data_IF_880071749584
#
_entry.id   IF_880071749584
#
_cell.length_a   1.000
_cell.length_b   1.000
_cell.length_c   1.000
_cell.angle_alpha   90.00
_cell.angle_beta   90.00
_cell.angle_gamma   90.00
#
_symmetry.space_group_name_H-M   'P 1'
#
loop_
_entity.id
_entity.type
_entity.pdbx_description
1 polymer ?
#
# COMPACT_ATOMS: atom_id res chain seq x y z
N UNK A 1 -15.78 35.66 6.76
CA UNK A 1 -14.13 36.40 6.09
C UNK A 1 -13.05 37.15 6.83
N UNK A 2 -13.83 37.71 7.97
CA UNK A 2 -13.17 38.30 8.67
C UNK A 2 -12.15 38.46 10.01
N UNK A 3 -12.05 36.86 10.45
CA UNK A 3 -11.45 36.24 11.84
C UNK A 3 -9.58 36.23 11.45
N UNK A 4 -9.51 36.20 10.11
CA UNK A 4 -7.77 35.70 9.76
C UNK A 4 -6.82 37.06 9.56
N UNK A 5 -7.32 38.29 9.33
CA UNK A 5 -6.82 39.11 8.76
C UNK A 5 -5.97 40.20 10.01
N UNK A 6 -6.47 39.29 11.32
CA UNK A 6 -5.14 40.32 12.34
C UNK A 6 -3.90 38.73 12.85
N UNK A 7 -3.77 37.92 12.05
CA UNK A 7 -2.83 36.86 12.96
C UNK A 7 -1.61 37.34 11.79
N UNK A 8 -0.76 37.12 12.28
CA UNK A 8 1.06 36.77 12.34
C UNK A 8 1.50 35.92 11.54
N UNK A 9 1.85 35.97 10.31
CA UNK A 9 2.11 34.83 9.26
C UNK A 9 2.33 33.39 10.20
N UNK A 10 3.01 33.74 10.87
CA UNK A 10 3.24 32.22 11.50
C UNK A 10 1.86 31.77 12.27
N UNK A 11 1.27 32.46 12.93
CA UNK A 11 0.28 31.85 14.03
C UNK A 11 -1.05 31.43 12.50
N UNK A 12 -0.75 31.65 11.36
CA UNK A 12 -1.62 31.49 10.16
C UNK A 12 -1.30 30.25 9.96
N UNK A 13 0.04 30.30 9.35
CA UNK A 13 0.85 28.48 9.20
C UNK A 13 0.70 27.39 10.49
N UNK A 14 0.59 27.81 11.91
CA UNK A 14 0.35 27.01 12.37
C UNK A 14 -1.50 26.65 12.11
N UNK A 15 -2.03 27.38 12.21
CA UNK A 15 -3.70 27.25 12.74
C UNK A 15 -3.88 26.41 11.03
N UNK A 16 -2.88 26.60 10.05
CA UNK A 16 -4.04 25.99 8.65
C UNK A 16 -2.60 23.98 8.82
N UNK A 17 -1.67 24.19 9.40
CA UNK A 17 -1.05 22.92 9.68
C UNK A 17 -2.17 22.24 10.57
N UNK A 18 -2.68 22.65 11.61
CA UNK A 18 -3.06 21.91 12.32
C UNK A 18 -4.41 21.60 11.86
N UNK A 19 -5.61 22.13 11.21
CA UNK A 19 -6.16 21.78 10.47
C UNK A 19 -6.17 20.89 9.70
N UNK A 20 -5.01 20.46 8.87
CA UNK A 20 -4.37 19.14 7.99
C UNK A 20 -4.19 18.43 8.96
N UNK A 21 -3.55 18.44 10.37
CA UNK A 21 -3.40 17.23 11.08
C UNK A 21 -4.90 17.09 11.71
N UNK A 22 -5.41 17.63 11.63
CA UNK A 22 -7.09 16.89 12.36
C UNK A 22 -7.86 16.42 11.52
N UNK A 23 -7.55 16.93 9.91
CA UNK A 23 -8.09 16.43 8.72
C UNK A 23 -7.86 14.64 8.70
N UNK A 24 -6.55 14.94 9.08
CA UNK A 24 -6.03 13.20 8.69
C UNK A 24 -6.77 12.97 9.26
N UNK A 25 -6.67 13.09 11.12
CA UNK A 25 -6.56 12.11 12.17
C UNK A 25 -8.29 11.63 11.80
N UNK A 26 -8.75 12.56 11.83
CA UNK A 26 -10.36 12.67 11.33
C UNK A 26 -10.42 11.44 10.43
N UNK A 27 -9.85 11.59 9.26
CA UNK A 27 -10.07 10.42 8.11
C UNK A 27 -9.30 8.72 8.43
N UNK A 28 -8.37 9.10 9.16
CA UNK A 28 -8.08 7.97 9.65
C UNK A 28 -9.11 7.14 10.97
N UNK A 29 -9.55 7.75 11.44
CA UNK A 29 -10.64 7.62 12.50
C UNK A 29 -11.71 6.74 12.08
N UNK A 30 -12.33 7.58 10.99
CA UNK A 30 -13.24 7.66 9.94
C UNK A 30 -13.31 5.55 9.53
N UNK A 31 -12.04 5.77 8.54
CA UNK A 31 -11.56 4.68 8.09
C UNK A 31 -11.33 3.26 8.80
N UNK A 32 -11.40 3.75 9.79
CA UNK A 32 -10.54 2.64 11.28
C UNK A 32 -12.33 1.78 11.77
N UNK A 33 -12.84 3.11 11.85
CA UNK A 33 -14.44 2.86 12.34
C UNK A 33 -15.59 1.93 11.07
N UNK A 34 -15.20 2.41 10.29
CA UNK A 34 -15.89 1.48 9.03
C UNK A 34 -15.17 -0.01 8.74
N UNK A 35 -14.25 -0.03 8.72
CA UNK A 35 -13.28 -1.35 8.55
C UNK A 35 -13.47 -1.82 9.63
N UNK A 36 -13.19 -1.83 10.99
CA UNK A 36 -14.21 -2.40 12.00
C UNK A 36 -15.48 -2.85 12.07
N UNK A 37 -16.53 -2.19 11.91
CA UNK A 37 -17.83 -1.68 11.73
C UNK A 37 -18.24 -3.25 10.36
N UNK A 38 -17.26 -3.51 9.29
CA UNK A 38 -17.57 -4.51 8.51
C UNK A 38 -16.78 -5.81 8.46
N UNK A 39 -17.01 -6.79 9.60
CA UNK A 39 -16.34 -7.70 9.64
C UNK A 39 -15.86 -8.82 8.17
N UNK A 40 -17.21 -8.17 6.92
CA UNK A 40 -16.87 -9.29 6.40
C UNK A 40 -15.10 -9.06 5.72
N UNK A 41 -14.26 -7.72 5.48
CA UNK A 41 -13.82 -7.69 4.79
C UNK A 41 -11.98 -7.82 5.85
N UNK A 42 -12.44 -8.06 6.85
CA UNK A 42 -11.59 -8.66 7.55
C UNK A 42 -10.85 -9.63 7.31
N UNK A 43 -12.02 -10.85 7.57
CA UNK A 43 -11.60 -12.16 7.07
C UNK A 43 -10.76 -12.34 5.98
N UNK A 44 -11.30 -11.70 4.50
CA UNK A 44 -10.75 -12.44 3.80
C UNK A 44 -9.22 -11.88 3.56
N UNK A 45 -8.98 -10.78 4.08
CA UNK A 45 -7.51 -9.77 4.11
C UNK A 45 -6.73 -10.74 4.65
N UNK A 46 -6.84 -11.17 5.67
CA UNK A 46 -6.11 -12.19 6.52
C UNK A 46 -6.10 -13.65 5.98
N UNK A 47 -7.08 -14.35 5.53
CA UNK A 47 -7.14 -15.88 4.86
C UNK A 47 -6.73 -15.89 3.62
N UNK A 48 -6.75 -15.07 2.33
CA UNK A 48 -6.47 -15.16 1.23
C UNK A 48 -4.53 -14.96 1.42
N UNK A 49 -4.02 -14.10 2.35
CA UNK A 49 -2.22 -14.12 1.92
C UNK A 49 -1.83 -15.43 2.33
N UNK A 50 -2.55 -16.27 3.69
CA UNK A 50 -2.61 -17.06 4.43
C UNK A 50 -2.69 -18.73 3.42
N UNK A 51 -3.50 -18.48 3.05
CA UNK A 51 -3.92 -19.74 1.20
C UNK A 51 -2.62 -19.72 0.28
N UNK A 52 -2.14 -18.54 0.17
CA UNK A 52 -1.43 -18.32 -0.81
C UNK A 52 -0.16 -18.99 -0.06
N UNK A 53 0.41 -18.75 1.03
CA UNK A 53 1.33 -19.35 1.73
C UNK A 53 1.54 -21.12 1.79
N UNK A 54 0.52 -21.29 2.11
CA UNK A 54 0.14 -22.76 2.15
C UNK A 54 -0.03 -23.60 0.49
N UNK A 55 -0.53 -22.86 -0.40
CA UNK A 55 0.02 -23.03 -1.60
C UNK A 55 0.94 -23.06 -2.61
N UNK A 56 1.76 -22.33 -1.92
CA UNK A 56 2.98 -21.70 -2.52
C UNK A 56 4.10 -23.38 -1.54
N UNK A 57 4.10 -23.49 -0.55
CA UNK A 57 4.12 -24.15 0.33
C UNK A 57 4.32 -25.73 0.22
N UNK A 58 3.18 -25.95 -0.16
CA UNK A 58 3.04 -27.40 -0.85
C UNK A 58 3.49 -27.67 -2.32
N UNK A 59 3.41 -26.47 -2.86
CA UNK A 59 3.85 -26.72 -4.53
C UNK A 59 5.22 -26.92 -4.59
N UNK A 60 6.13 -26.21 -3.95
CA UNK A 60 7.78 -26.08 -3.71
C UNK A 60 7.89 -27.49 -2.77
N UNK A 61 7.62 -27.93 -2.29
CA UNK A 61 8.16 -29.31 -1.84
C UNK A 61 7.56 -29.96 -0.16
N UNK A 62 7.01 -28.84 0.48
CA UNK A 62 6.20 -29.00 1.87
C UNK A 62 7.31 -29.69 2.70
N UNK A 63 7.51 -30.82 3.03
CA UNK A 63 8.16 -30.98 4.52
C UNK A 63 9.79 -30.93 4.02
N UNK A 64 10.17 -31.32 2.53
CA UNK A 64 11.66 -30.29 2.08
C UNK A 64 11.93 -29.20 2.59
N UNK A 65 10.80 -28.43 2.38
CA UNK A 65 11.54 -27.09 2.50
C UNK A 65 12.14 -26.71 3.74
N UNK A 66 13.44 -26.41 3.34
CA UNK A 66 14.21 -25.30 4.60
C UNK A 66 13.80 -24.15 5.47
N UNK A 67 13.99 -23.93 6.53
CA UNK A 67 13.53 -22.78 7.10
C UNK A 67 13.58 -21.10 6.33
N UNK A 68 14.90 -21.14 6.00
CA UNK A 68 15.30 -20.08 4.89
C UNK A 68 13.76 -20.02 4.16
N UNK A 69 13.88 -20.81 3.25
CA UNK A 69 12.78 -21.18 2.19
C UNK A 69 11.07 -20.12 3.11
N UNK A 70 11.37 -21.56 4.15
CA UNK A 70 9.66 -21.01 4.43
C UNK A 70 9.37 -19.78 5.41
N UNK A 71 10.78 -18.76 5.41
CA UNK A 71 10.74 -17.20 5.98
C UNK A 71 10.66 -16.87 4.64
N UNK A 72 11.37 -17.47 3.53
CA UNK A 72 10.78 -16.27 2.19
C UNK A 72 9.53 -16.42 1.63
N UNK A 73 8.76 -17.31 2.02
CA UNK A 73 7.19 -17.72 1.63
C UNK A 73 6.27 -16.48 2.95
N UNK A 74 7.03 -16.81 3.83
CA UNK A 74 5.92 -15.85 4.69
C UNK A 74 6.25 -14.10 4.76
N UNK A 75 7.42 -13.78 4.30
CA UNK A 75 8.01 -12.68 4.46
C UNK A 75 6.60 -12.04 2.59
N UNK A 76 6.87 -12.88 1.95
CA UNK A 76 6.28 -12.68 0.74
C UNK A 76 4.82 -12.25 0.87
N UNK A 77 4.40 -13.63 1.65
CA UNK A 77 2.67 -13.67 2.00
C UNK A 77 2.19 -11.92 2.67
N UNK A 78 2.90 -11.96 3.99
CA UNK A 78 2.90 -10.59 4.49
C UNK A 78 2.88 -9.60 3.63
N UNK A 79 3.98 -9.41 2.48
CA UNK A 79 3.85 -8.11 1.57
C UNK A 79 2.49 -7.94 0.72
N UNK A 80 1.98 -9.15 -0.20
CA UNK A 80 1.12 -9.38 -0.81
C UNK A 80 -0.24 -8.77 0.29
N UNK A 81 -0.78 -9.05 1.78
CA UNK A 81 -1.20 -8.73 2.38
C UNK A 81 -1.52 -7.10 2.41
N UNK A 82 -0.06 -6.79 2.24
CA UNK A 82 -0.24 -5.34 2.52
C UNK A 82 -0.42 -4.26 1.36
N UNK A 83 -0.32 -4.94 0.30
CA UNK A 83 -0.82 -4.53 -1.24
C UNK A 83 -2.00 -4.53 -1.22
N UNK A 84 -2.54 -5.75 -1.14
CA UNK A 84 -4.27 -6.30 -1.04
C UNK A 84 -5.18 -5.08 -0.43
N UNK A 85 -4.32 -4.75 1.00
CA UNK A 85 -5.29 -3.84 1.94
C UNK A 85 -5.12 -2.56 1.32
N UNK A 86 -4.09 -2.16 1.04
CA UNK A 86 -3.43 -0.76 0.49
C UNK A 86 -4.07 -0.60 -0.51
N UNK A 87 -3.95 -1.66 -1.82
CA UNK A 87 -4.68 -0.77 -2.90
C UNK A 87 -6.03 -1.02 -2.83
N UNK A 88 -6.64 -2.17 -2.42
CA UNK A 88 -8.18 -2.38 -2.00
C UNK A 88 -9.09 -1.36 -1.53
N UNK A 89 -8.07 -1.14 -0.27
CA UNK A 89 -8.91 -0.34 0.58
C UNK A 89 -8.66 1.03 -0.14
N UNK A 90 -7.70 1.72 -0.41
CA UNK A 90 -7.45 2.93 -1.00
C UNK A 90 -8.76 3.14 -1.93
N UNK A 91 -8.88 2.49 -2.73
CA UNK A 91 -9.26 2.16 -4.18
C UNK A 91 -10.79 2.53 -4.20
N UNK A 92 -11.27 1.23 -3.37
CA UNK A 92 -12.88 0.96 -2.44
C UNK A 92 -13.14 2.29 -1.81
N UNK A 93 -12.63 3.04 -1.19
CA UNK A 93 -12.98 4.14 -0.03
C UNK A 93 -13.25 5.05 -1.06
N UNK A 94 -12.72 5.35 -2.25
CA UNK A 94 -13.76 6.59 -2.79
C UNK A 94 -14.95 5.88 -3.68
N UNK A 95 -14.87 4.35 -3.74
CA UNK A 95 -15.86 3.84 -5.05
C UNK A 95 -17.21 4.07 -3.93
N UNK A 96 -16.75 3.72 -2.70
CA UNK A 96 -17.77 3.44 -1.58
C UNK A 96 -18.61 5.17 -1.03
N UNK A 97 -17.87 6.60 -1.54
CA UNK A 97 -18.30 7.73 -1.29
C UNK A 97 -19.36 8.12 -2.72
N UNK A 98 -18.91 7.61 -3.43
CA UNK A 98 -19.74 7.30 -5.21
C UNK A 98 -21.07 6.75 -4.90
N UNK A 99 -20.75 5.03 -4.27
CA UNK A 99 -22.06 4.31 -3.89
C UNK A 99 -23.28 5.06 -3.02
N UNK A 100 -22.11 5.45 -1.88
CA UNK A 100 -23.42 6.21 -0.64
C UNK A 100 -23.82 7.44 -1.01
N UNK A 101 -23.57 7.80 -2.71
CA UNK A 101 -23.87 9.39 -2.89
C UNK A 101 -23.23 10.87 -1.76
N UNK A 102 -22.35 10.12 -0.85
CA UNK A 102 -21.40 11.09 -0.28
C UNK A 102 -20.32 11.93 -0.69
N UNK A 103 -20.29 11.62 -1.85
CA UNK A 103 -19.11 12.47 -2.81
C UNK A 103 -19.06 13.45 -2.81
N UNK A 104 -20.52 14.32 -2.98
CA UNK A 104 -20.26 15.50 -3.33
C UNK A 104 -20.44 16.35 -1.88
N UNK A 105 -20.80 15.73 -0.66
CA UNK A 105 -20.15 16.27 0.39
C UNK A 105 -18.90 16.16 0.90
N UNK A 106 -18.40 15.20 0.00
CA UNK A 106 -16.77 14.95 0.17
C UNK A 106 -16.22 15.93 -0.58
N UNK A 107 -16.82 16.50 -1.76
CA UNK A 107 -16.29 17.32 -2.61
C UNK A 107 -16.57 18.87 -2.29
N UNK A 108 -17.51 19.19 -1.20
CA UNK A 108 -17.87 20.48 -0.87
C UNK A 108 -16.85 20.87 0.16
N UNK A 109 -16.26 20.11 1.05
CA UNK A 109 -15.28 20.30 2.03
C UNK A 109 -14.21 21.02 1.80
N UNK A 110 -13.47 22.23 2.77
CA UNK A 110 -12.83 23.21 2.10
C UNK A 110 -12.00 23.10 2.47
N UNK A 111 -11.88 21.57 2.11
CA UNK A 111 -10.47 20.80 2.30
C UNK A 111 -9.14 20.18 1.29
N UNK A 112 -8.49 20.34 0.90
CA UNK A 112 -7.82 19.35 -0.56
C UNK A 112 -8.61 17.68 -0.51
N UNK A 113 -8.94 17.27 -1.54
CA UNK A 113 -9.37 15.75 -1.42
C UNK A 113 -7.87 15.35 -1.39
N UNK A 114 -7.13 15.52 -1.74
CA UNK A 114 -5.72 14.29 -1.33
C UNK A 114 -5.32 14.76 -0.07
N UNK A 115 -5.93 15.47 1.09
CA UNK A 115 -5.37 15.35 2.30
C UNK A 115 -6.42 14.19 2.64
N UNK A 116 -7.67 13.77 2.21
CA UNK A 116 -8.73 12.78 2.92
C UNK A 116 -8.41 11.65 2.35
N UNK A 117 -8.30 11.63 0.97
CA UNK A 117 -7.64 10.47 0.46
C UNK A 117 -6.57 9.50 1.10
N UNK A 118 -4.86 10.41 1.48
CA UNK A 118 -3.95 10.16 2.18
C UNK A 118 -4.47 9.73 3.66
N UNK A 119 -5.38 10.58 4.24
CA UNK A 119 -5.66 9.93 6.13
C UNK A 119 -6.34 8.47 5.56
N UNK A 120 -7.07 7.92 4.07
CA UNK A 120 -7.90 7.00 3.99
C UNK A 120 -6.80 5.80 3.45
N UNK A 121 -5.82 6.30 2.58
CA UNK A 121 -4.55 5.30 2.34
C UNK A 121 -3.45 5.20 3.37
N UNK A 122 -3.31 5.79 4.41
CA UNK A 122 -2.34 5.47 5.65
C UNK A 122 -2.89 4.85 6.52
N UNK A 123 -4.34 5.04 6.83
CA UNK A 123 -4.72 3.82 7.56
C UNK A 123 -4.83 2.13 6.84
N UNK A 124 -5.19 2.02 5.91
CA UNK A 124 -5.53 1.24 5.02
C UNK A 124 -3.89 -0.03 4.77
N UNK A 125 -2.68 1.30 4.52
CA UNK A 125 -1.41 0.68 4.35
C UNK A 125 -0.95 0.15 5.90
N UNK A 126 -1.30 0.78 6.99
CA UNK A 126 -0.81 0.36 8.02
C UNK A 126 -1.57 -0.78 8.63
N UNK A 127 -3.31 -1.26 8.29
CA UNK A 127 -4.27 -2.10 8.28
C UNK A 127 -3.12 -3.18 7.53
N UNK A 128 -2.52 -3.13 6.38
CA UNK A 128 -1.81 -3.75 5.75
C UNK A 128 -0.41 -4.49 6.43
N UNK A 129 0.11 -3.40 7.24
CA UNK A 129 1.11 -3.85 8.31
C UNK A 129 0.93 -4.50 9.09
N UNK A 130 -0.41 -4.52 10.04
CA UNK A 130 -0.86 -5.41 11.14
C UNK A 130 -1.18 -6.87 10.76
N UNK A 131 -1.87 -6.66 9.26
CA UNK A 131 -1.92 -8.12 8.42
C UNK A 131 -0.83 -8.93 7.95
N UNK A 132 0.23 -7.82 7.70
CA UNK A 132 1.63 -8.88 7.54
C UNK A 132 2.48 -9.46 8.95
N UNK A 133 2.17 -8.24 9.70
CA UNK A 133 2.84 -8.70 11.05
C UNK A 133 2.30 -10.24 11.43
N UNK A 134 0.81 -10.21 11.39
CA UNK A 134 -0.33 -11.09 11.79
C UNK A 134 0.11 -12.61 11.06
N UNK A 135 0.49 -12.10 9.66
CA UNK A 135 0.77 -13.71 8.74
C UNK A 135 2.42 -14.03 8.76
N UNK A 136 2.99 -12.92 9.52
CA UNK A 136 4.57 -13.67 9.95
C UNK A 136 4.58 -14.21 11.70
N UNK A 137 3.68 -13.71 12.35
CA UNK A 137 3.75 -14.61 13.43
C UNK A 137 3.07 -15.78 13.07
N UNK A 138 1.50 -16.06 12.43
CA UNK A 138 1.52 -17.54 11.99
C UNK A 138 1.88 -18.34 11.45
N UNK A 139 2.76 -17.75 10.53
CA UNK A 139 4.05 -18.46 9.47
C UNK A 139 5.19 -19.15 10.30
N UNK A 140 5.93 -18.39 11.32
CA UNK A 140 6.36 -18.40 12.71
C UNK A 140 6.26 -19.65 13.98
N UNK A 141 5.13 -19.74 14.12
CA UNK A 141 4.45 -20.33 14.87
C UNK A 141 3.98 -21.90 14.36
N UNK A 142 3.19 -21.45 13.01
CA UNK A 142 2.99 -23.13 12.30
C UNK A 142 4.14 -23.58 11.76
N UNK A 143 4.91 -22.92 11.45
CA UNK A 143 6.68 -23.31 10.54
C UNK A 143 7.09 -24.25 11.36
N UNK A 144 6.95 -23.36 12.83
CA UNK A 144 8.64 -23.58 13.84
C UNK A 144 9.63 -22.88 13.09
N UNK A 145 9.97 -22.00 12.45
CA UNK A 145 10.75 -21.41 11.73
C UNK A 145 11.14 -20.36 12.98
N UNK A 146 12.47 -20.67 13.21
CA UNK A 146 13.16 -20.11 14.18
C UNK A 146 13.45 -18.50 13.59
N UNK A 147 13.47 -17.57 14.64
CA UNK A 147 13.31 -16.19 14.47
C UNK A 147 14.96 -15.90 14.76
N UNK A 148 15.47 -15.89 12.77
CA UNK A 148 16.91 -15.94 12.61
C UNK A 148 17.09 -14.58 11.45
N UNK A 149 16.57 -13.45 11.92
CA UNK A 149 16.46 -11.96 11.04
C UNK A 149 18.27 -11.97 10.76
N UNK A 150 18.77 -11.57 10.14
CA UNK A 150 20.47 -11.52 9.95
C UNK A 150 20.68 -9.99 10.46
N UNK A 151 19.76 -8.95 10.25
CA UNK A 151 19.78 -7.39 10.74
C UNK A 151 18.55 -6.93 10.89
N UNK A 152 18.03 -7.36 11.98
CA UNK A 152 16.81 -6.67 12.28
C UNK A 152 16.66 -5.26 12.38
N UNK A 153 17.82 -4.64 12.31
CA UNK A 153 17.12 -3.26 12.32
C UNK A 153 17.21 -2.50 10.46
N UNK A 154 17.74 -3.66 9.68
CA UNK A 154 17.67 -3.06 8.59
C UNK A 154 16.63 -3.68 7.59
N UNK A 155 16.12 -4.35 8.59
CA UNK A 155 14.42 -5.45 7.79
C UNK A 155 13.75 -4.57 8.86
N UNK A 156 13.55 -3.54 9.84
CA UNK A 156 12.85 -2.85 9.78
C UNK A 156 12.81 -1.47 9.11
N UNK A 157 14.05 -0.79 8.82
CA UNK A 157 13.80 0.37 7.67
C UNK A 157 13.63 -0.11 6.59
N UNK A 158 13.75 -1.40 6.05
CA UNK A 158 13.05 -1.64 4.52
C UNK A 158 11.53 -1.74 4.70
N UNK A 159 11.27 -2.60 5.74
CA UNK A 159 9.77 -2.37 6.13
C UNK A 159 9.29 -1.16 6.25
N UNK A 160 9.11 -0.07 6.73
CA UNK A 160 9.08 0.85 6.67
C UNK A 160 9.05 1.75 5.33
N UNK A 161 10.55 1.76 4.72
CA UNK A 161 10.16 2.19 3.30
C UNK A 161 9.29 1.20 2.61
N UNK A 162 8.66 0.44 2.69
CA UNK A 162 8.23 -0.37 1.87
C UNK A 162 6.93 0.10 1.97
N UNK A 163 6.28 0.21 3.25
CA UNK A 163 4.83 0.88 3.75
C UNK A 163 4.88 1.91 3.13
N UNK A 164 5.83 3.36 2.94
CA UNK A 164 5.85 4.70 2.61
C UNK A 164 5.68 4.78 1.34
N UNK A 165 6.40 3.61 0.54
CA UNK A 165 6.20 3.37 -0.79
C UNK A 165 4.86 2.93 -1.41
N UNK A 166 4.18 1.90 -1.00
CA UNK A 166 2.90 1.36 -1.14
C UNK A 166 2.27 2.42 -0.68
N UNK A 167 1.71 3.23 0.25
CA UNK A 167 1.05 4.36 0.45
C UNK A 167 1.15 5.47 -0.51
N UNK A 168 2.26 6.39 -1.05
CA UNK A 168 2.45 6.80 -2.08
C UNK A 168 1.61 6.16 -3.16
N UNK A 169 1.85 4.67 -3.45
CA UNK A 169 1.55 3.89 -4.54
C UNK A 169 -0.28 3.85 -5.09
N UNK A 170 -0.38 3.54 -3.48
CA UNK A 170 -1.92 3.86 -2.80
C UNK A 170 -2.69 5.02 -3.85
N UNK A 171 -2.03 6.07 -3.14
CA UNK A 171 -2.25 7.66 -3.16
C UNK A 171 -2.49 8.17 -4.70
N UNK A 172 -1.68 7.46 -5.67
CA UNK A 172 -1.69 7.60 -7.03
C UNK A 172 -2.80 6.69 -7.82
N UNK A 173 -3.33 5.82 -7.50
CA UNK A 173 -3.89 4.67 -7.83
C UNK A 173 -5.61 5.34 -7.57
N UNK A 174 -5.75 5.44 -5.86
CA UNK A 174 -6.80 6.42 -6.02
C UNK A 174 -7.11 7.50 -6.69
N UNK A 175 -6.03 8.54 -7.14
CA UNK A 175 -6.65 9.34 -8.07
C UNK A 175 -6.60 8.74 -9.47
N UNK A 176 -6.14 7.41 -9.91
CA UNK A 176 -6.29 6.94 -11.59
C UNK A 176 -7.93 6.35 -11.51
N UNK A 177 -8.43 5.86 -10.02
CA UNK A 177 -9.75 5.44 -9.96
C UNK A 177 -11.03 6.83 -9.92
N UNK A 178 -10.35 7.50 -9.59
CA UNK A 178 -10.83 9.08 -9.31
C UNK A 178 -11.92 9.12 -10.97
N UNK A 179 -10.46 8.99 -12.06
CA UNK A 179 -10.70 9.43 -13.14
C UNK A 179 -10.89 8.41 -14.44
N UNK A 180 -11.94 7.11 -13.31
CA UNK A 180 -12.03 6.03 -14.51
C UNK A 180 -13.42 5.69 -13.86
N UNK A 181 -14.30 5.42 -14.88
CA UNK A 181 -15.63 4.57 -14.65
C UNK A 181 -15.70 2.92 -14.11
N UNK A 182 -14.21 2.90 -14.35
CA UNK A 182 -13.98 1.34 -14.36
C UNK A 182 -12.83 0.59 -13.39
N UNK A 183 -12.88 1.94 -12.47
CA UNK A 183 -11.72 1.94 -11.64
C UNK A 183 -11.90 0.47 -10.74
N UNK A 184 -12.94 0.02 -9.84
CA UNK A 184 -12.68 -1.12 -9.37
C UNK A 184 -12.35 -2.52 -9.91
N UNK A 185 -12.64 -2.49 -11.55
CA UNK A 185 -12.53 -3.70 -12.76
C UNK A 185 -10.85 -3.32 -12.16
N UNK A 186 -9.78 -2.17 -12.51
CA UNK A 186 -8.88 -2.07 -12.77
C UNK A 186 -7.65 -2.73 -11.77
N UNK A 187 -8.95 -2.35 -10.51
CA UNK A 187 -7.54 -2.47 -9.09
C UNK A 187 -8.01 -4.36 -9.12
N UNK A 188 -8.97 -4.60 -9.22
CA UNK A 188 -8.95 -6.91 -9.12
C UNK A 188 -8.57 -7.09 -10.24
N UNK A 189 -8.22 -6.46 -11.59
CA UNK A 189 -7.45 -6.90 -12.63
C UNK A 189 -5.92 -6.85 -12.22
N UNK A 190 -5.37 -5.99 -11.50
CA UNK A 190 -4.02 -5.97 -11.44
C UNK A 190 -3.51 -6.95 -10.39
N UNK A 191 -4.44 -7.46 -9.17
CA UNK A 191 -3.65 -7.71 -8.04
C UNK A 191 -3.18 -9.38 -8.17
N UNK A 192 -3.35 -10.01 -8.77
CA UNK A 192 -2.79 -11.51 -9.28
C UNK A 192 -1.56 -11.49 -10.53
N UNK A 193 -1.17 -10.56 -11.23
CA UNK A 193 -0.46 -10.12 -11.72
C UNK A 193 0.38 -9.38 -11.11
N UNK A 194 0.27 -8.51 -10.39
CA UNK A 194 0.81 -7.82 -9.14
C UNK A 194 2.38 -8.77 -8.34
N UNK A 195 1.39 -9.80 -7.57
CA UNK A 195 1.82 -10.99 -7.18
C UNK A 195 2.98 -11.74 -7.35
N UNK A 196 2.39 -11.92 -9.00
CA UNK A 196 3.41 -12.82 -10.00
C UNK A 196 4.61 -12.25 -9.97
N UNK A 197 4.41 -10.88 -10.23
CA UNK A 197 5.72 -9.77 -11.23
C UNK A 197 6.31 -9.30 -10.17
N UNK A 198 6.02 -9.05 -9.33
CA UNK A 198 6.81 -8.16 -7.95
C UNK A 198 7.72 -9.18 -7.42
N UNK A 199 7.42 -10.71 -7.31
CA UNK A 199 8.24 -11.59 -6.69
C UNK A 199 8.20 -12.00 -5.07
N UNK A 200 6.82 -11.54 -5.34
CA UNK A 200 6.19 -12.38 -3.40
C UNK A 200 6.21 -13.46 -3.84
N UNK A 201 5.32 -13.82 -4.91
CA UNK A 201 5.18 -15.77 -4.49
C UNK A 201 6.14 -16.61 -5.00
N UNK A 202 6.99 -15.80 -6.16
CA UNK A 202 7.94 -16.23 -6.96
C UNK A 202 9.43 -15.96 -7.02
N UNK A 203 10.43 -16.15 -7.07
CA UNK A 203 11.69 -15.46 -7.82
C UNK A 203 11.61 -14.43 -8.90
N UNK A 204 11.71 -13.46 -8.61
CA UNK A 204 11.91 -12.40 -10.25
C UNK A 204 12.84 -13.13 -11.09
N UNK A 205 13.91 -13.76 -10.95
CA UNK A 205 14.83 -14.33 -11.94
C UNK A 205 13.81 -15.45 -12.65
N UNK A 206 12.55 -16.24 -12.38
CA UNK A 206 12.03 -17.35 -13.00
C UNK A 206 11.10 -16.14 -13.98
N UNK A 207 10.46 -14.56 -13.97
CA UNK A 207 10.22 -14.40 -15.09
C UNK A 207 10.14 -14.25 -16.15
N UNK A 208 9.41 -14.54 -17.43
CA UNK A 208 9.76 -13.75 -19.19
C UNK A 208 10.46 -13.00 -18.96
N UNK A 209 11.43 -12.63 -19.72
CA UNK A 209 12.12 -11.02 -19.98
C UNK A 209 11.00 -10.20 -20.22
N UNK A 210 9.95 -10.20 -21.00
CA UNK A 210 8.95 -9.25 -21.57
C UNK A 210 8.50 -8.86 -19.78
N UNK A 211 8.53 -9.50 -19.05
CA UNK A 211 7.54 -9.49 -17.87
C UNK A 211 8.66 -8.43 -16.81
N UNK A 212 9.76 -8.23 -16.51
CA UNK A 212 10.78 -7.57 -16.06
C UNK A 212 10.67 -6.32 -15.80
N UNK A 213 10.13 -5.61 -16.95
CA UNK A 213 9.96 -4.14 -16.96
C UNK A 213 8.98 -3.30 -16.37
N UNK A 214 7.74 -4.61 -16.48
CA UNK A 214 6.92 -4.52 -15.13
C UNK A 214 7.08 -4.20 -13.86
N UNK A 215 8.19 -5.97 -14.00
CA UNK A 215 8.60 -5.99 -12.42
C UNK A 215 9.05 -4.67 -11.62
N UNK A 216 9.83 -4.21 -12.16
CA UNK A 216 10.87 -3.62 -11.64
C UNK A 216 10.23 -2.03 -11.90
N UNK A 217 9.20 -1.62 -12.54
CA UNK A 217 8.46 -0.41 -12.06
C UNK A 217 7.44 -0.64 -11.13
N UNK A 218 7.50 -2.06 -10.14
CA UNK A 218 6.53 -1.61 -9.20
C UNK A 218 7.17 -1.72 -7.59
N UNK A 219 7.39 -0.80 -6.76
CA UNK A 219 7.57 -0.79 -5.34
C UNK A 219 7.78 -1.72 -4.61
N UNK A 220 6.84 -2.54 -4.75
CA UNK A 220 6.75 -4.31 -3.54
C UNK A 220 7.44 -4.99 -4.59
N UNK A 221 8.74 -5.26 -6.01
CA UNK A 221 9.37 -5.86 -5.84
C UNK A 221 10.81 -5.30 -5.02
N UNK A 222 10.89 -3.66 -5.43
CA UNK A 222 12.31 -3.69 -4.88
C UNK A 222 12.08 -3.52 -3.29
N UNK A 223 11.01 -3.20 -2.63
CA UNK A 223 10.60 -3.44 -1.14
C UNK A 223 10.37 -4.92 -0.34
N UNK A 224 10.15 -5.95 -1.42
CA UNK A 224 10.21 -7.38 -0.77
C UNK A 224 11.80 -7.89 -0.85
N UNK A 225 12.81 -7.43 -2.14
CA UNK A 225 14.05 -7.71 -1.94
C UNK A 225 14.84 -7.22 -0.78
N UNK A 226 14.52 -6.00 -0.92
CA UNK A 226 15.19 -5.21 0.35
C UNK A 226 14.94 -6.25 1.95
N UNK A 227 13.91 -6.17 1.98
CA UNK A 227 13.14 -7.42 3.04
C UNK A 227 13.81 -8.57 3.41
N UNK A 228 13.77 -9.07 1.94
CA UNK A 228 14.52 -10.68 2.13
C UNK A 228 16.24 -10.60 2.28
N UNK A 229 16.55 -9.60 1.62
CA UNK A 229 18.01 -9.40 2.03
C UNK A 229 18.75 -9.46 3.55
N UNK A 230 17.73 -8.13 4.50
CA UNK A 230 17.58 -7.81 5.29
C UNK A 230 17.44 -9.16 6.20
N UNK A 231 16.83 -10.02 5.84
CA UNK A 231 16.07 -11.47 7.09
C UNK A 231 16.56 -12.20 6.81
N UNK A 232 16.85 -12.48 5.37
CA UNK A 232 17.67 -14.23 5.10
C UNK A 232 19.01 -14.29 4.67
N UNK A 233 20.19 -15.25 5.76
CA UNK A 233 20.96 -15.40 5.70
C UNK A 233 21.47 -16.27 4.46
N UNK A 234 21.96 -15.32 3.76
CA UNK A 234 22.89 -16.15 2.23
C UNK A 234 22.35 -15.65 0.91
N UNK A 235 21.00 -14.48 1.29
CA UNK A 235 19.99 -14.41 0.26
C UNK A 235 20.54 -13.38 -0.91
N UNK A 236 20.93 -13.53 -2.16
CA UNK A 236 21.39 -12.99 -3.09
C UNK A 236 20.77 -12.31 -4.03
N UNK A 237 19.14 -12.80 -3.88
CA UNK A 237 18.07 -11.66 -5.07
C UNK A 237 18.24 -11.85 -6.44
N UNK A 238 17.80 -10.38 -6.36
CA UNK A 238 18.10 -10.32 -7.96
C UNK A 238 19.69 -9.61 -8.14
N UNK A 239 20.79 -9.77 -7.74
CA UNK A 239 22.28 -9.60 -7.51
C UNK A 239 22.40 -8.07 -7.03
N UNK A 240 21.43 -7.15 -6.45
CA UNK A 240 21.43 -5.86 -6.29
C UNK A 240 21.97 -5.96 -4.53
N UNK A 241 22.16 -4.64 -4.17
CA UNK A 241 22.49 -4.56 -2.82
C UNK A 241 21.33 -3.86 -2.07
N UNK A 242 21.45 -3.88 -0.84
CA UNK A 242 20.02 -3.86 0.14
C UNK A 242 20.11 -2.51 -0.28
N UNK A 243 20.68 -1.55 0.06
CA UNK A 243 21.18 -0.08 -0.24
C UNK A 243 20.68 0.20 -1.27
N UNK A 244 21.14 -0.13 -2.65
CA UNK A 244 20.32 0.18 -4.06
C UNK A 244 19.01 0.05 -4.16
N UNK A 245 18.85 -1.36 -3.85
CA UNK A 245 17.29 -1.31 -3.43
C UNK A 245 16.20 -0.59 -2.65
N UNK A 246 16.84 0.07 -1.57
CA UNK A 246 16.25 1.43 -0.88
C UNK A 246 16.33 2.55 -1.68
N UNK A 247 17.44 2.60 -2.86
CA UNK A 247 17.09 3.86 -3.22
C UNK A 247 16.26 4.21 -4.33
N UNK A 248 16.01 2.84 -5.12
CA UNK A 248 15.24 2.66 -6.36
C UNK A 248 13.84 3.10 -5.68
N UNK A 249 13.82 2.03 -4.19
CA UNK A 249 11.72 2.05 -3.58
C UNK A 249 11.92 3.47 -3.86
N UNK A 250 12.87 4.70 -2.93
CA UNK A 250 12.89 5.76 -2.80
C UNK A 250 12.56 6.67 -3.72
N UNK A 251 13.33 6.62 -4.84
CA UNK A 251 12.91 7.04 -5.99
C UNK A 251 11.09 6.90 -6.73
N UNK A 252 11.33 5.72 -6.62
CA UNK A 252 9.97 5.17 -7.24
C UNK A 252 8.55 6.11 -5.96
N UNK A 253 9.04 6.00 -4.84
CA UNK A 253 7.79 7.32 -3.82
C UNK A 253 7.75 8.06 -4.18
N UNK A 254 9.02 8.67 -4.40
CA UNK A 254 8.95 10.15 -4.95
C UNK A 254 8.19 10.27 -6.07
N UNK A 255 8.16 9.77 -7.22
CA UNK A 255 7.42 9.58 -8.54
C UNK A 255 5.84 9.43 -8.41
N UNK A 256 5.48 8.18 -7.36
CA UNK A 256 4.38 7.84 -7.10
C UNK A 256 3.37 9.33 -6.63
N UNK A 257 4.22 10.13 -5.46
CA UNK A 257 4.08 11.24 -4.56
C UNK A 257 3.63 12.30 -5.88
N UNK A 258 4.45 12.53 -6.79
CA UNK A 258 4.51 13.16 -7.70
C UNK A 258 3.65 13.39 -8.58
N UNK A 259 3.32 12.23 -9.38
CA UNK A 259 2.40 11.76 -10.19
C UNK A 259 0.88 11.81 -9.44
N UNK A 260 0.57 11.41 -8.42
CA UNK A 260 -0.74 11.28 -7.23
C UNK A 260 -0.71 13.08 -6.88
N UNK A 261 0.27 13.94 -6.69
CA UNK A 261 0.21 15.75 -6.24
C UNK A 261 -0.46 16.17 -8.04
N UNK A 262 -0.14 15.52 -9.04
CA UNK A 262 -0.35 16.59 -10.23
C UNK A 262 -1.54 15.58 -10.70
N UNK A 263 -1.72 14.44 -10.48
CA UNK A 263 -3.39 13.54 -10.91
C UNK A 263 -4.64 14.12 -10.01
N UNK A 264 -4.45 14.73 -8.64
CA UNK A 264 -5.13 15.80 -7.66
C UNK A 264 -5.40 16.64 -8.23
N UNK A 265 -4.48 17.48 -8.43
CA UNK A 265 -5.08 19.04 -8.93
C UNK A 265 -5.63 18.73 -10.41
N UNK A 266 -5.39 18.02 -11.48
CA UNK A 266 -5.89 17.55 -12.06
C UNK A 266 -7.72 17.34 -12.03
N UNK A 267 -8.15 16.29 -11.02
CA UNK A 267 -9.06 15.59 -10.72
C UNK A 267 -10.16 16.98 -9.99
N UNK A 268 -9.51 17.92 -9.00
CA UNK A 268 -9.98 19.09 -8.61
C UNK A 268 -10.57 19.67 -9.63
N UNK A 269 -9.42 20.48 -10.47
CA UNK A 269 -9.67 21.23 -11.37
C UNK A 269 -10.73 21.04 -12.47
N UNK A 270 -11.11 19.49 -12.71
CA UNK A 270 -11.98 18.92 -13.58
C UNK A 270 -13.73 19.28 -13.16
N UNK A 271 -13.89 18.69 -11.40
CA UNK A 271 -15.09 18.62 -10.51
C UNK A 271 -15.41 20.03 -10.26
N UNK A 272 -14.18 21.60 -10.53
CA UNK A 272 -14.47 22.72 -10.30
C UNK A 272 -15.33 23.09 -11.32
N UNK A 273 -14.75 22.74 -13.03
CA UNK A 273 -15.04 22.95 -13.84
C UNK A 273 -16.66 22.72 -14.44
N UNK A 274 -16.65 21.16 -14.00
CA UNK A 274 -18.22 20.73 -14.24
C UNK A 274 -18.89 20.19 -13.29
N UNK A 275 -19.05 20.75 -12.45
CA UNK A 275 -19.91 20.62 -11.09
C UNK A 275 -19.90 19.37 -10.76
N UNK A 276 -19.70 18.15 -11.43
CA UNK A 276 -20.13 16.76 -10.75
C UNK A 276 -18.92 15.99 -11.25
N UNK A 277 -18.58 14.86 -10.25
CA UNK A 277 -18.18 13.72 -10.46
C UNK A 277 -18.49 12.52 -11.15
N UNK A 278 -19.88 12.74 -11.33
CA UNK A 278 -20.93 11.45 -11.23
C UNK A 278 -21.08 11.44 -12.81
N UNK A 279 -20.22 11.64 -13.65
CA UNK A 279 -20.67 11.81 -15.21
C UNK A 279 -19.43 11.29 -15.74
N UNK A 280 -18.57 10.34 -15.07
CA UNK A 280 -17.29 9.57 -15.45
C UNK A 280 -17.38 8.17 -15.20
#
# INVERSE_FOLDING_TARGET
>A
MGVLDGLTPGKRIDGYLSRRGQVLKACIVLTAKLFFADPQWIIPNIIAPFIFTLVAFFLFGGKAATGSFLLYLVLGSGLMGMWGTTIYGSSNSIGFDRWNGTMESTLAAPIPLSWIALGRVLFNTFEGVINALFILLIGLAWFQVGFGFVNPGLFILASVSTFLSLSAFGLMMCTVILLSRKGGFITNSMEIPVYIATGTMFPVSILPIVALPFAFLLAPTWGIEAIRLSALPGYTGLGTNYWADLAILAVETAAYLGLAFVLFKRVEAYAKRNGTLEEY
#
